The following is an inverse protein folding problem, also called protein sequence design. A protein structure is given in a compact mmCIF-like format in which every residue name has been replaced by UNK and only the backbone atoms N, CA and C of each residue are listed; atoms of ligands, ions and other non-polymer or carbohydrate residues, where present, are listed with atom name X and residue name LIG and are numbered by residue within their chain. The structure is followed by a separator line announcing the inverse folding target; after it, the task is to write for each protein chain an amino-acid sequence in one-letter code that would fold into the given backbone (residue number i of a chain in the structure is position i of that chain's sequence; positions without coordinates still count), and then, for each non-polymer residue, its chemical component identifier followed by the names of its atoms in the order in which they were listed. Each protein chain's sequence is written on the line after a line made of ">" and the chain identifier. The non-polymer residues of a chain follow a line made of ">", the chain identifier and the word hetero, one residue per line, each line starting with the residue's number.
data_IF_562602664845
#
_entry.id   IF_562602664845
#
_cell.length_a   1.000
_cell.length_b   1.000
_cell.length_c   1.000
_cell.angle_alpha   90.00
_cell.angle_beta   90.00
_cell.angle_gamma   90.00
#
_symmetry.space_group_name_H-M   'P 1'
#
loop_
_entity.id
_entity.type
_entity.pdbx_description
1 polymer ?
#
# COMPACT_ATOMS: atom_id res chain seq x y z
N UNK A 1 2.25 -20.64 -8.26
CA UNK A 1 2.67 -19.87 -7.03
C UNK A 1 3.41 -20.67 -6.05
N UNK A 2 4.36 -19.59 -5.56
CA UNK A 2 5.16 -20.16 -4.31
C UNK A 2 4.22 -20.58 -2.96
N UNK A 3 3.94 -21.67 -2.29
CA UNK A 3 3.38 -21.83 -1.36
C UNK A 3 4.03 -21.64 -0.45
N UNK A 4 3.25 -20.32 0.16
CA UNK A 4 4.29 -20.14 1.65
C UNK A 4 3.01 -19.34 2.80
N UNK A 5 2.98 -19.97 3.55
CA UNK A 5 2.91 -19.12 4.74
C UNK A 5 2.18 -17.97 5.19
N UNK A 6 1.59 -17.45 6.41
CA UNK A 6 1.49 -16.25 6.63
C UNK A 6 2.37 -15.29 6.95
N UNK A 7 3.07 -16.65 8.17
CA UNK A 7 4.35 -15.87 8.78
C UNK A 7 5.75 -15.50 8.04
N UNK A 8 5.40 -16.56 6.96
CA UNK A 8 6.75 -16.73 5.88
C UNK A 8 6.35 -15.01 5.02
N UNK A 9 5.37 -15.38 4.81
CA UNK A 9 5.13 -14.04 3.81
C UNK A 9 5.14 -12.49 4.55
N UNK A 10 5.28 -12.37 6.26
CA UNK A 10 5.53 -11.56 6.86
C UNK A 10 6.84 -11.36 6.94
N UNK A 11 7.79 -12.64 6.93
CA UNK A 11 9.43 -12.33 7.13
C UNK A 11 9.70 -12.19 6.21
N UNK A 12 9.28 -12.46 4.66
CA UNK A 12 9.81 -12.18 3.46
C UNK A 12 9.46 -10.14 3.16
N UNK A 13 8.34 -10.14 3.32
CA UNK A 13 8.31 -8.37 3.00
C UNK A 13 9.45 -7.79 4.31
N UNK A 14 9.39 -8.11 5.11
CA UNK A 14 9.75 -7.01 6.20
C UNK A 14 11.94 -6.94 5.53
N UNK A 15 12.53 -8.53 5.30
CA UNK A 15 13.33 -8.25 4.72
C UNK A 15 13.64 -7.91 3.20
N UNK A 16 12.69 -7.81 2.43
CA UNK A 16 12.23 -7.11 1.54
C UNK A 16 12.80 -5.58 1.80
N UNK A 17 11.80 -4.89 2.63
CA UNK A 17 11.91 -3.38 2.82
C UNK A 17 13.12 -3.07 3.69
N UNK A 18 13.70 -3.84 4.42
CA UNK A 18 14.89 -3.72 5.38
C UNK A 18 15.88 -3.65 4.07
N UNK A 19 15.72 -4.45 2.92
CA UNK A 19 17.23 -4.53 1.94
C UNK A 19 17.06 -2.81 1.17
N UNK A 20 15.90 -2.47 1.42
CA UNK A 20 15.66 -0.94 0.41
C UNK A 20 15.85 -0.14 1.58
N UNK A 21 16.17 0.13 2.54
CA UNK A 21 16.80 0.56 3.61
C UNK A 21 15.42 1.43 4.55
N UNK A 22 14.37 0.57 4.49
CA UNK A 22 13.39 1.03 5.59
C UNK A 22 13.36 0.58 6.43
N UNK A 23 12.97 1.05 7.80
CA UNK A 23 12.72 0.91 8.98
C UNK A 23 11.89 0.33 9.08
N UNK A 24 11.82 -0.67 10.15
CA UNK A 24 10.65 -0.63 10.72
C UNK A 24 9.85 -0.08 11.85
N UNK A 25 8.39 0.15 11.44
CA UNK A 25 7.81 0.78 12.80
C UNK A 25 6.86 0.50 13.31
N UNK A 26 6.55 0.03 14.05
CA UNK A 26 5.73 -0.78 15.19
C UNK A 26 3.98 -0.19 15.04
N UNK A 27 3.56 -1.31 14.76
CA UNK A 27 2.14 -1.29 14.75
C UNK A 27 1.58 -0.16 15.99
N UNK A 28 0.49 0.38 15.67
CA UNK A 28 -0.34 1.18 16.77
C UNK A 28 -1.48 0.29 17.50
N UNK A 29 -2.59 0.36 17.94
CA UNK A 29 -3.48 0.07 18.49
C UNK A 29 -4.06 0.20 17.51
N UNK A 30 -5.61 -0.62 18.06
CA UNK A 30 -6.30 -0.73 17.10
C UNK A 30 -7.63 0.15 17.43
N UNK A 31 -7.60 0.54 18.77
CA UNK A 31 -8.02 1.79 18.81
C UNK A 31 -7.25 3.13 18.12
N UNK A 32 -8.35 4.01 17.81
CA UNK A 32 -7.77 4.98 17.55
C UNK A 32 -7.24 6.14 18.58
N UNK A 33 -6.51 7.21 18.17
CA UNK A 33 -6.04 8.13 19.66
C UNK A 33 -7.20 8.73 19.52
N UNK A 34 -7.32 9.23 21.04
CA UNK A 34 -8.51 10.08 21.49
C UNK A 34 -8.62 12.01 20.43
N UNK A 35 -7.53 12.11 19.61
CA UNK A 35 -7.55 13.19 18.91
C UNK A 35 -7.99 12.48 17.47
N UNK A 36 -8.29 11.14 17.21
CA UNK A 36 -8.59 10.97 16.26
C UNK A 36 -10.25 11.13 16.03
N UNK A 37 -10.58 11.27 14.49
CA UNK A 37 -12.26 11.38 14.22
C UNK A 37 -12.85 10.28 13.76
N UNK A 38 -11.70 8.76 13.67
CA UNK A 38 -12.25 7.42 13.82
C UNK A 38 -11.89 6.84 15.26
N UNK A 39 -13.22 5.79 14.84
CA UNK A 39 -12.86 4.85 15.49
C UNK A 39 -12.35 4.19 16.42
N UNK A 40 -11.43 3.59 15.25
CA UNK A 40 -10.66 2.29 15.25
C UNK A 40 -9.66 2.77 13.72
N UNK A 41 -8.25 2.27 14.17
CA UNK A 41 -6.83 2.01 12.73
C UNK A 41 -7.78 1.64 11.59
N UNK A 42 -8.30 2.21 10.49
CA UNK A 42 -8.61 1.43 9.41
C UNK A 42 -7.47 1.37 8.39
N UNK A 43 -6.21 2.14 8.52
CA UNK A 43 -4.84 1.41 7.60
C UNK A 43 -3.78 1.77 8.47
N UNK A 44 -2.75 1.75 8.03
CA UNK A 44 -1.78 1.84 8.93
C UNK A 44 -1.06 3.19 8.52
N UNK A 45 -1.63 4.04 7.58
CA UNK A 45 -1.32 5.13 7.47
C UNK A 45 -1.68 6.22 8.53
N UNK A 46 -2.23 5.80 9.24
CA UNK A 46 -2.89 6.56 10.55
C UNK A 46 -2.30 7.63 11.37
N UNK A 47 -1.37 6.65 11.74
CA UNK A 47 -0.15 6.89 12.67
C UNK A 47 0.91 7.85 12.40
N UNK A 48 0.83 7.88 10.92
CA UNK A 48 1.97 8.81 9.98
C UNK A 48 1.44 9.99 9.79
N UNK A 49 0.35 10.38 9.50
CA UNK A 49 -0.55 11.56 9.14
C UNK A 49 0.49 12.78 9.76
N UNK A 50 1.22 13.19 11.05
CA UNK A 50 1.85 14.14 11.20
C UNK A 50 3.06 14.20 10.13
N UNK A 51 3.42 13.48 9.62
CA UNK A 51 4.82 12.86 9.21
C UNK A 51 4.79 13.31 7.44
N UNK A 52 3.93 12.77 7.17
CA UNK A 52 3.78 13.06 5.83
C UNK A 52 2.97 14.63 5.66
N UNK A 53 2.57 15.14 6.65
CA UNK A 53 2.34 16.74 6.68
C UNK A 53 3.75 17.46 6.34
N UNK A 54 4.82 16.79 6.44
CA UNK A 54 6.66 17.21 6.57
C UNK A 54 6.85 17.12 8.11
N UNK A 55 6.65 16.86 8.91
CA UNK A 55 7.52 16.68 10.39
C UNK A 55 8.21 15.73 10.03
N UNK A 56 9.26 15.45 10.29
CA UNK A 56 9.96 14.87 10.65
C UNK A 56 10.00 13.21 11.41
N UNK A 57 10.52 12.51 10.94
CA UNK A 57 10.13 10.77 11.74
C UNK A 57 11.47 10.54 12.28
N UNK A 58 11.80 10.28 13.20
CA UNK A 58 12.84 9.53 14.17
C UNK A 58 13.31 8.29 13.39
N UNK A 59 12.92 7.04 13.10
CA UNK A 59 13.11 6.45 11.95
C UNK A 59 13.45 6.85 10.30
N UNK A 60 13.30 7.88 10.48
CA UNK A 60 13.82 8.61 9.13
C UNK A 60 12.71 8.41 7.98
N UNK A 61 13.40 9.07 6.79
CA UNK A 61 12.52 9.01 5.87
C UNK A 61 11.48 7.70 5.00
N UNK A 62 12.03 6.74 5.54
CA UNK A 62 11.85 4.98 4.56
C UNK A 62 11.13 4.23 6.04
N UNK A 63 10.05 3.87 6.11
CA UNK A 63 9.44 2.95 6.87
C UNK A 63 8.53 1.87 6.32
N UNK A 64 8.24 0.68 7.37
CA UNK A 64 7.65 -0.14 6.95
C UNK A 64 7.30 -0.47 8.07
N UNK A 65 5.59 -1.35 8.09
CA UNK A 65 5.13 -2.05 9.31
C UNK A 65 4.41 -2.73 8.19
N UNK A 66 3.26 -3.81 9.57
CA UNK A 66 2.59 -4.48 9.33
C UNK A 66 1.11 -3.93 10.47
N UNK A 67 0.03 -3.26 10.30
CA UNK A 67 -1.02 -2.59 11.06
C UNK A 67 -1.64 -3.67 11.13
N UNK A 68 -2.60 -4.47 12.41
CA UNK A 68 -3.64 -4.73 12.80
C UNK A 68 -4.91 -3.24 12.07
N UNK A 69 -5.67 -3.36 11.26
CA UNK A 69 -6.79 -2.66 10.78
C UNK A 69 -8.41 -3.26 11.43
N UNK A 70 -9.23 -2.83 11.78
CA UNK A 70 -10.67 -2.80 12.19
C UNK A 70 -11.40 -1.98 10.95
N UNK A 71 -12.18 -2.51 10.25
CA UNK A 71 -13.19 -1.86 8.91
C UNK A 71 -14.43 -2.19 8.93
N UNK A 72 -15.25 -1.33 9.35
CA UNK A 72 -16.48 -1.99 10.03
C UNK A 72 -17.37 -1.74 8.83
N UNK A 73 -17.01 -0.35 7.84
CA UNK A 73 -17.47 -0.57 6.26
C UNK A 73 -17.93 -1.12 5.76
N UNK A 74 -17.13 -2.33 5.66
CA UNK A 74 -16.84 -3.72 5.03
C UNK A 74 -17.50 -4.76 5.66
N UNK A 75 -18.29 -4.59 6.41
CA UNK A 75 -19.36 -5.61 7.33
C UNK A 75 -20.03 -6.21 6.51
N UNK A 76 -21.13 -5.85 5.63
CA UNK A 76 -21.94 -6.68 4.70
C UNK A 76 -21.18 -7.26 3.68
N UNK A 77 -20.21 -7.14 3.35
CA UNK A 77 -19.15 -8.05 2.14
C UNK A 77 -18.50 -9.09 3.13
N UNK A 78 -18.90 -8.90 4.41
CA UNK A 78 -18.13 -10.03 4.94
C UNK A 78 -18.44 -11.30 4.78
N UNK A 79 -18.12 -12.99 4.83
CA UNK A 79 -18.39 -13.50 4.39
C UNK A 79 -18.16 -14.55 3.16
N UNK A 80 -17.55 -12.90 1.74
CA UNK A 80 -16.99 -13.77 0.35
C UNK A 80 -15.57 -14.00 0.86
N UNK A 81 -14.76 -13.82 -0.26
CA UNK A 81 -13.61 -14.47 -0.66
C UNK A 81 -12.34 -13.68 -0.14
N UNK A 82 -12.94 -12.18 -0.01
CA UNK A 82 -11.28 -11.09 -0.05
C UNK A 82 -11.48 -10.12 1.58
N UNK A 83 -13.16 -9.64 1.70
CA UNK A 83 -13.28 -9.30 3.22
C UNK A 83 -13.10 -9.61 4.42
N UNK A 84 -12.83 -8.97 5.03
CA UNK A 84 -12.91 -9.06 6.63
C UNK A 84 -12.73 -7.64 7.19
N UNK A 85 -13.60 -8.13 8.57
CA UNK A 85 -13.86 -6.95 9.55
C UNK A 85 -12.39 -6.71 10.23
N UNK A 86 -11.63 -7.41 10.45
CA UNK A 86 -10.18 -7.51 11.19
C UNK A 86 -9.09 -8.37 10.28
N UNK A 87 -8.13 -7.41 9.71
CA UNK A 87 -6.73 -7.59 9.09
C UNK A 87 -5.21 -7.02 9.03
N UNK A 88 -4.68 -7.27 8.64
CA UNK A 88 -3.34 -6.74 8.44
C UNK A 88 -2.86 -6.20 7.39
N UNK A 89 -3.11 -5.05 7.75
CA UNK A 89 -2.27 -4.28 6.50
C UNK A 89 -1.03 -3.99 6.81
N UNK A 90 -0.21 -4.77 5.67
CA UNK A 90 0.99 -4.40 5.40
C UNK A 90 1.57 -2.94 4.05
N UNK A 91 1.99 -2.29 5.20
CA UNK A 91 2.41 -0.74 4.91
C UNK A 91 3.86 -0.36 4.44
N UNK A 92 4.33 0.26 3.06
CA UNK A 92 5.39 0.82 3.19
C UNK A 92 5.43 2.36 2.89
N UNK A 93 6.02 2.93 3.42
CA UNK A 93 6.18 4.94 3.46
C UNK A 93 7.56 5.76 2.97
N UNK A 94 7.39 6.33 1.91
CA UNK A 94 8.22 7.22 2.13
C UNK A 94 7.65 8.55 2.20
N UNK A 95 8.64 9.07 3.54
CA UNK A 95 8.35 10.66 4.22
C UNK A 95 9.21 11.55 2.90
N UNK A 96 9.04 11.97 2.05
CA UNK A 96 9.13 12.81 1.20
C UNK A 96 10.93 12.06 0.82
N UNK A 97 11.17 11.26 0.47
CA UNK A 97 11.86 11.11 -0.29
C UNK A 97 12.18 9.95 -1.63
N UNK A 98 11.73 9.37 -1.62
CA UNK A 98 10.91 8.20 -3.12
C UNK A 98 9.82 8.08 -3.21
N UNK A 99 8.97 8.40 -4.89
CA UNK A 99 7.78 8.34 -5.15
C UNK A 99 7.96 7.60 -6.37
N UNK A 100 6.28 7.88 -7.54
CA UNK A 100 5.82 6.92 -8.17
C UNK A 100 6.77 5.98 -8.87
N UNK A 101 7.65 6.89 -9.34
CA UNK A 101 9.32 5.67 -10.15
C UNK A 101 9.30 4.28 -8.83
N UNK A 102 10.17 4.68 -8.15
CA UNK A 102 10.87 3.71 -7.30
C UNK A 102 9.34 2.76 -6.55
N UNK A 103 8.32 3.56 -6.44
CA UNK A 103 7.58 2.79 -5.78
C UNK A 103 6.76 1.38 -6.54
N UNK A 104 6.88 1.74 -8.23
CA UNK A 104 6.20 1.03 -8.83
C UNK A 104 7.53 0.05 -9.16
N UNK A 105 8.89 0.30 -9.62
CA UNK A 105 10.01 -0.59 -9.52
C UNK A 105 9.97 -1.30 -8.42
N UNK A 106 10.21 -1.09 -7.30
CA UNK A 106 10.04 -2.42 -5.85
C UNK A 106 8.50 -3.22 -5.73
N UNK A 107 7.05 -2.39 -5.62
CA UNK A 107 6.51 -3.06 -5.80
C UNK A 107 6.44 -4.26 -7.17
N UNK A 108 6.75 -4.20 -8.18
CA UNK A 108 6.98 -5.08 -9.27
C UNK A 108 8.00 -5.94 -8.82
N UNK A 109 9.29 -5.38 -8.28
CA UNK A 109 10.19 -6.43 -8.03
C UNK A 109 9.61 -7.82 -6.72
N UNK A 110 9.22 -6.70 -5.58
CA UNK A 110 8.52 -7.73 -4.88
C UNK A 110 7.85 -8.61 -5.17
N UNK A 111 6.56 -8.31 -5.91
CA UNK A 111 6.06 -9.32 -6.52
C UNK A 111 6.10 -10.74 -7.24
N UNK A 112 7.10 -9.96 -8.35
CA UNK A 112 8.04 -10.73 -9.39
C UNK A 112 8.89 -11.88 -9.48
N UNK A 113 10.15 -11.10 -8.58
CA UNK A 113 11.13 -11.49 -8.64
C UNK A 113 10.92 -12.95 -7.85
N UNK A 114 12.31 -13.99 -8.85
CA UNK A 114 11.89 -15.13 -8.15
C UNK A 114 12.76 -15.21 -6.35
N UNK A 115 13.13 -14.10 -6.26
CA UNK A 115 13.71 -14.56 -4.41
C UNK A 115 12.72 -13.88 -3.40
N UNK A 116 11.47 -13.34 -4.48
CA UNK A 116 10.14 -13.07 -3.39
C UNK A 116 9.09 -13.75 -3.48
N UNK A 117 7.77 -13.35 -4.51
CA UNK A 117 6.81 -13.69 -4.40
C UNK A 117 6.61 -14.66 -5.65
N UNK A 118 7.46 -14.72 -6.82
CA UNK A 118 7.58 -15.29 -8.09
C UNK A 118 6.01 -15.32 -8.36
N UNK A 119 5.37 -14.02 -8.58
CA UNK A 119 3.91 -13.89 -8.92
C UNK A 119 4.27 -14.10 -10.46
N UNK A 120 3.52 -14.73 -11.45
CA UNK A 120 3.60 -14.84 -12.81
C UNK A 120 2.89 -13.34 -13.11
N UNK A 121 4.20 -12.51 -13.85
CA UNK A 121 3.47 -11.02 -14.45
C UNK A 121 2.21 -10.89 -14.82
N UNK A 122 2.01 -12.50 -16.15
CA UNK A 122 0.68 -12.95 -16.79
C UNK A 122 -0.42 -11.98 -15.74
N UNK A 123 -0.50 -12.45 -14.59
CA UNK A 123 -1.36 -12.50 -13.38
C UNK A 123 -1.87 -11.26 -12.94
N UNK A 124 -0.51 -10.68 -12.78
CA UNK A 124 -0.91 -8.99 -12.33
C UNK A 124 -1.60 -8.27 -13.36
N UNK A 125 -2.55 -7.05 -12.54
CA UNK A 125 -3.17 -5.73 -13.54
C UNK A 125 -2.64 -4.50 -12.60
N UNK A 126 -3.17 -3.58 -13.47
CA UNK A 126 -3.18 -2.36 -12.30
C UNK A 126 -4.09 -1.67 -12.65
N UNK A 127 -4.08 -0.56 -11.88
CA UNK A 127 -5.26 0.55 -11.87
C UNK A 127 -4.30 2.23 -11.32
N UNK A 128 -4.56 2.46 -12.71
CA UNK A 128 -4.33 4.26 -12.26
C UNK A 128 -5.28 5.41 -12.53
N UNK A 129 -4.89 6.39 -11.86
CA UNK A 129 -5.91 7.46 -11.70
C UNK A 129 -6.18 7.95 -13.07
N UNK A 130 -7.73 7.97 -13.71
CA UNK A 130 -8.42 8.50 -14.99
C UNK A 130 -8.10 10.15 -14.61
N UNK A 131 -8.23 10.69 -14.09
CA UNK A 131 -8.32 12.10 -14.00
C UNK A 131 -9.81 12.85 -13.29
N UNK A 132 -9.97 13.67 -13.15
CA UNK A 132 -11.16 14.49 -12.94
C UNK A 132 -10.89 15.98 -13.43
N UNK A 133 -12.01 16.89 -12.75
CA UNK A 133 -11.71 18.17 -13.29
C UNK A 133 -10.55 19.12 -12.95
N UNK A 134 -10.49 18.11 -10.89
CA UNK A 134 -9.84 19.06 -10.71
C UNK A 134 -7.75 18.14 -10.41
N UNK A 135 -7.89 16.96 -11.06
CA UNK A 135 -6.27 16.58 -11.01
C UNK A 135 -6.54 15.78 -12.40
N UNK A 136 -5.23 16.02 -13.06
CA UNK A 136 -5.09 15.21 -14.53
C UNK A 136 -4.77 13.72 -14.17
N UNK A 137 -4.98 13.38 -15.58
CA UNK A 137 -4.94 11.63 -15.47
C UNK A 137 -3.53 11.14 -15.23
N UNK A 138 -3.32 10.48 -14.19
CA UNK A 138 -2.23 9.99 -13.93
C UNK A 138 -1.24 8.93 -14.97
N UNK A 139 -0.90 9.53 -16.04
CA UNK A 139 0.11 8.66 -17.28
C UNK A 139 1.79 8.99 -16.85
N UNK A 140 1.78 9.38 -15.64
CA UNK A 140 3.27 9.44 -15.03
C UNK A 140 3.33 8.08 -14.18
N UNK A 141 2.35 7.57 -13.72
CA UNK A 141 2.00 5.65 -13.05
C UNK A 141 1.87 5.40 -14.17
N UNK A 142 1.51 5.01 -14.72
CA UNK A 142 1.13 4.36 -16.04
C UNK A 142 2.35 3.90 -16.73
N UNK A 143 3.66 5.05 -17.22
CA UNK A 143 4.73 4.94 -17.91
C UNK A 143 5.46 4.50 -17.52
N UNK A 144 5.31 4.24 -16.17
CA UNK A 144 6.42 3.46 -15.17
C UNK A 144 6.10 1.92 -14.86
N UNK A 145 4.92 1.92 -14.62
CA UNK A 145 4.41 0.43 -15.15
C UNK A 145 4.42 -0.15 -16.59
N UNK A 146 4.64 0.55 -17.26
CA UNK A 146 5.34 -0.16 -18.95
C UNK A 146 6.24 -0.28 -18.95
N UNK A 147 7.27 0.98 -18.35
CA UNK A 147 9.01 0.65 -18.27
C UNK A 147 9.40 -0.76 -17.78
N UNK A 148 8.07 -1.31 -16.73
CA UNK A 148 8.59 -2.16 -15.60
C UNK A 148 8.39 -3.27 -16.73
N UNK A 149 7.85 -3.51 -17.51
CA UNK A 149 7.45 -4.79 -18.46
C UNK A 149 5.78 -5.04 -18.18
N UNK A 150 5.25 -4.13 -17.90
CA UNK A 150 3.05 -4.23 -18.06
C UNK A 150 3.47 -3.79 -19.06
N UNK A 151 2.07 -4.76 -19.42
CA UNK A 151 1.22 -5.23 -21.21
C UNK A 151 0.21 -3.58 -21.22
N UNK A 152 -0.03 -2.62 -21.61
CA UNK A 152 -1.06 -2.02 -22.14
C UNK A 152 -2.29 -2.46 -21.57
N UNK A 153 -2.77 -3.32 -22.07
CA UNK A 153 -3.98 -4.48 -22.16
C UNK A 153 -3.92 -4.81 -20.47
N UNK A 154 -3.20 -4.34 -19.39
CA UNK A 154 -2.81 -4.69 -18.30
C UNK A 154 -3.36 -3.19 -17.18
N UNK A 155 -3.21 -2.23 -17.97
CA UNK A 155 -3.08 -1.05 -17.77
C UNK A 155 -4.63 -0.23 -17.34
N UNK A 156 -5.74 -0.07 -16.10
CA UNK A 156 -6.82 0.20 -16.40
C UNK A 156 -7.03 1.55 -16.08
N UNK A 157 -7.31 2.53 -16.67
CA UNK A 157 -7.45 3.89 -15.96
C UNK A 157 -8.90 4.03 -15.31
N UNK A 158 -9.13 4.40 -14.12
CA UNK A 158 -10.32 3.99 -13.14
C UNK A 158 -10.68 5.12 -12.39
N UNK A 159 -11.77 5.92 -12.02
CA UNK A 159 -12.01 7.29 -11.70
C UNK A 159 -11.97 7.29 -10.19
N UNK A 160 -11.97 8.51 -9.76
CA UNK A 160 -11.82 8.30 -8.40
C UNK A 160 -12.17 7.84 -7.01
N UNK A 161 -13.40 7.24 -7.04
CA UNK A 161 -13.83 6.01 -6.54
C UNK A 161 -13.37 5.18 -6.37
N UNK A 162 -12.44 4.43 -7.22
CA UNK A 162 -11.65 3.62 -6.79
C UNK A 162 -10.03 4.06 -6.89
N UNK A 163 -9.74 5.06 -7.48
CA UNK A 163 -8.26 5.15 -7.55
C UNK A 163 -7.81 6.88 -6.91
N UNK A 164 -8.64 7.06 -6.16
CA UNK A 164 -8.11 8.24 -5.33
C UNK A 164 -8.39 7.75 -3.94
N UNK A 165 -7.34 7.50 -2.73
CA UNK A 165 -7.41 6.84 -1.86
C UNK A 165 -7.86 8.22 -0.89
N UNK A 166 -8.48 8.27 0.47
CA UNK A 166 -8.41 8.80 2.03
C UNK A 166 -9.02 8.03 2.87
N UNK A 167 -8.05 8.61 4.29
CA UNK A 167 -8.36 7.79 5.00
C UNK A 167 -9.64 7.56 5.83
N UNK A 168 -10.64 8.48 4.93
CA UNK A 168 -11.88 8.19 5.87
C UNK A 168 -12.74 9.53 5.57
N UNK A 169 -14.06 9.82 5.42
CA UNK A 169 -14.23 11.33 5.58
C UNK A 169 -13.49 12.01 7.09
N UNK A 170 -13.23 13.25 6.43
CA UNK A 170 -13.07 14.29 7.02
C UNK A 170 -13.87 15.50 7.73
#
# INVERSE_FOLDING_TARGET
>A
MKTISSQELRNLRNTFWESKQHKYLSEVSLIADKESTAMFNVAGMQQLIPYLMGKPHDLGKRVFNIQRCIRTVDIDEVGDASHLTFFEMMGNRSLGDYFKKEAVERSREFLTSKDYLAIDPKKLAVTVFQGDEHTPKDEETASYWKNVGMTEDKISYLPAKHNRWSPGPV
#
